data_IF_408894783112
#
_entry.id   IF_408894783112
#
_cell.length_a   1.000
_cell.length_b   1.000
_cell.length_c   1.000
_cell.angle_alpha   90.00
_cell.angle_beta   90.00
_cell.angle_gamma   90.00
#
_symmetry.space_group_name_H-M   'P 1'
#
loop_
_entity.id
_entity.type
_entity.pdbx_description
1 polymer ?
#
# COMPACT_ATOMS: atom_id res chain seq x y z
N UNK A 1 -17.74 -10.22 8.39
CA UNK A 1 -17.17 -11.13 8.97
C UNK A 1 -15.44 -11.12 9.16
N UNK A 2 -14.90 -11.43 10.33
CA UNK A 2 -13.36 -11.05 9.99
C UNK A 2 -12.57 -11.74 9.48
N UNK A 3 -11.58 -11.03 8.64
CA UNK A 3 -10.83 -11.96 7.77
C UNK A 3 -9.64 -12.36 8.28
N UNK A 4 -8.71 -11.84 9.39
CA UNK A 4 -7.81 -11.74 9.92
C UNK A 4 -7.83 -11.40 11.13
N UNK A 5 -7.31 -12.40 12.20
CA UNK A 5 -7.52 -12.57 13.70
C UNK A 5 -6.11 -12.13 14.21
N UNK A 6 -5.18 -12.64 13.96
CA UNK A 6 -3.61 -11.92 14.14
C UNK A 6 -2.54 -12.35 13.48
N UNK A 7 -1.61 -11.08 13.37
CA UNK A 7 -0.52 -10.85 12.91
C UNK A 7 0.73 -11.57 13.69
N UNK A 8 1.39 -12.62 13.17
CA UNK A 8 2.37 -12.76 13.83
C UNK A 8 3.96 -12.55 13.19
N UNK A 9 4.92 -11.85 13.65
CA UNK A 9 6.26 -11.34 13.42
C UNK A 9 7.16 -11.61 13.91
N UNK A 10 8.61 -12.17 13.19
CA UNK A 10 9.79 -12.23 13.60
C UNK A 10 10.36 -11.70 12.57
N UNK A 11 11.67 -10.93 13.68
CA UNK A 11 12.68 -10.45 12.50
C UNK A 11 12.40 -9.24 11.52
N UNK A 12 11.52 -8.67 11.36
CA UNK A 12 11.47 -7.85 10.52
C UNK A 12 11.30 -6.30 11.60
N UNK A 13 12.12 -5.19 10.96
CA UNK A 13 11.94 -3.76 11.36
C UNK A 13 12.56 -3.59 13.05
N UNK A 14 11.43 -3.14 13.72
CA UNK A 14 11.46 -2.72 15.44
C UNK A 14 11.41 -4.21 16.45
N UNK A 15 10.59 -5.17 15.59
CA UNK A 15 10.53 -6.65 15.60
C UNK A 15 11.92 -7.54 16.38
N UNK A 16 12.45 -7.74 16.94
CA UNK A 16 13.21 -9.14 16.72
C UNK A 16 13.04 -10.27 17.47
N UNK A 17 11.91 -10.00 18.28
CA UNK A 17 11.60 -11.15 18.36
C UNK A 17 10.33 -12.05 18.05
N UNK A 18 9.74 -13.11 18.00
CA UNK A 18 8.62 -13.34 17.34
C UNK A 18 7.64 -12.62 18.85
N UNK A 19 6.82 -11.62 18.07
CA UNK A 19 5.35 -11.05 18.59
C UNK A 19 3.94 -11.44 17.60
N UNK A 20 3.31 -11.87 18.99
CA UNK A 20 1.84 -12.17 18.06
C UNK A 20 0.82 -10.82 18.17
N UNK A 21 0.41 -10.65 17.30
CA UNK A 21 -0.63 -8.77 17.31
C UNK A 21 -1.95 -9.61 17.40
N UNK A 22 -3.18 -9.40 18.06
CA UNK A 22 -4.78 -9.70 17.97
C UNK A 22 -4.68 -8.69 17.30
N UNK A 23 -5.83 -8.95 16.39
CA UNK A 23 -6.42 -7.70 15.43
C UNK A 23 -7.86 -8.03 15.69
N UNK A 24 -8.84 -6.96 15.61
CA UNK A 24 -10.19 -7.14 15.02
C UNK A 24 -10.41 -6.39 14.47
N UNK A 25 -11.81 -6.32 14.02
CA UNK A 25 -12.47 -5.56 13.44
C UNK A 25 -13.44 -4.44 13.29
N UNK A 26 -13.15 -3.58 13.65
CA UNK A 26 -11.90 -2.58 13.14
C UNK A 26 -10.84 -3.09 14.68
N UNK A 27 -9.80 -3.12 14.04
CA UNK A 27 -8.55 -2.72 14.97
C UNK A 27 -8.07 -1.26 14.86
N UNK A 28 -7.80 -0.77 15.88
CA UNK A 28 -6.84 0.38 16.57
C UNK A 28 -5.10 0.33 16.98
N UNK A 29 -4.33 0.36 16.25
CA UNK A 29 -2.81 0.11 16.68
C UNK A 29 -2.31 1.90 17.32
N UNK A 30 -2.30 1.52 18.96
CA UNK A 30 -1.81 2.97 20.14
C UNK A 30 -0.48 2.39 20.35
N UNK A 31 0.08 3.39 20.29
CA UNK A 31 1.32 3.52 21.05
C UNK A 31 2.09 4.79 20.97
N UNK A 32 3.29 4.82 21.62
CA UNK A 32 4.43 6.13 21.30
C UNK A 32 4.94 5.96 19.91
N UNK A 33 5.68 7.17 19.51
CA UNK A 33 6.34 7.34 18.53
C UNK A 33 7.65 6.23 17.91
N UNK A 34 7.86 5.81 16.96
CA UNK A 34 8.61 4.92 16.90
C UNK A 34 8.17 3.23 17.23
N UNK A 35 6.99 3.04 18.36
CA UNK A 35 6.34 1.90 18.78
C UNK A 35 6.11 0.47 17.76
N UNK A 36 6.72 1.01 16.15
CA UNK A 36 6.29 0.21 15.34
C UNK A 36 5.03 -0.27 14.70
N UNK A 37 4.03 0.91 14.67
CA UNK A 37 2.35 1.29 14.54
C UNK A 37 2.52 0.69 12.72
N UNK A 38 3.90 1.71 12.57
CA UNK A 38 3.59 1.34 10.84
C UNK A 38 4.48 0.41 10.43
N UNK A 39 5.49 -0.71 11.32
CA UNK A 39 5.87 -1.54 10.92
C UNK A 39 4.90 -2.96 10.49
N UNK A 40 4.19 -3.22 11.46
CA UNK A 40 2.82 -3.90 11.46
C UNK A 40 1.90 -3.91 10.08
N UNK A 41 1.86 -2.67 9.92
CA UNK A 41 0.78 -2.31 8.68
C UNK A 41 1.69 -2.18 7.37
N UNK A 42 3.38 -2.01 7.38
CA UNK A 42 4.17 -2.88 6.08
C UNK A 42 4.61 -4.41 6.53
N UNK A 43 4.31 -4.88 7.40
CA UNK A 43 4.20 -6.61 7.70
C UNK A 43 2.95 -6.72 6.99
N UNK A 44 1.74 -6.49 6.84
CA UNK A 44 0.62 -7.25 6.27
C UNK A 44 0.94 -6.75 4.98
N UNK A 45 1.08 -6.18 4.45
CA UNK A 45 1.26 -5.54 3.28
C UNK A 45 2.48 -6.35 2.05
N UNK A 46 3.67 -6.34 3.05
CA UNK A 46 4.63 -7.17 2.73
C UNK A 46 4.18 -8.43 2.57
N UNK A 47 3.02 -9.49 3.38
CA UNK A 47 3.19 -10.49 3.48
C UNK A 47 2.02 -10.80 2.28
N UNK A 48 1.13 -9.60 2.08
CA UNK A 48 0.10 -9.89 1.05
C UNK A 48 1.04 -9.60 -0.79
N UNK A 49 1.89 -9.01 -0.78
CA UNK A 49 2.36 -8.89 -2.16
C UNK A 49 3.40 -9.83 -2.05
N UNK A 50 4.32 -10.66 -1.31
CA UNK A 50 5.41 -11.71 -1.47
C UNK A 50 4.04 -12.97 -1.61
N UNK A 51 3.11 -12.90 -0.81
CA UNK A 51 2.23 -14.39 -1.05
C UNK A 51 1.48 -14.36 -2.56
N UNK A 52 0.76 -13.25 -2.92
CA UNK A 52 0.53 -13.11 -4.72
C UNK A 52 1.43 -13.16 -5.47
N UNK A 53 3.09 -12.53 -5.44
CA UNK A 53 4.10 -13.14 -6.24
C UNK A 53 4.38 -14.27 -6.54
N UNK A 54 4.76 -14.94 -4.82
CA UNK A 54 4.91 -16.43 -4.86
C UNK A 54 4.04 -17.37 -5.93
N UNK A 55 2.78 -16.83 -5.76
CA UNK A 55 1.59 -17.82 -6.21
C UNK A 55 1.01 -17.71 -7.84
N UNK A 56 1.66 -16.56 -8.21
CA UNK A 56 1.53 -16.16 -9.55
C UNK A 56 2.84 -16.89 -10.34
N UNK A 57 4.23 -16.91 -9.65
CA UNK A 57 5.27 -17.25 -10.29
C UNK A 57 5.20 -18.88 -10.16
N UNK A 58 4.23 -19.75 -9.16
CA UNK A 58 4.27 -21.11 -9.00
C UNK A 58 3.57 -21.93 -10.21
N UNK A 59 2.40 -21.03 -10.99
CA UNK A 59 1.64 -21.01 -12.29
C UNK A 59 0.48 -22.12 -11.54
N UNK A 60 -0.22 -22.98 -12.23
CA UNK A 60 -1.35 -23.88 -12.14
C UNK A 60 -0.29 -24.96 -11.57
N UNK A 61 0.63 -25.38 -11.54
CA UNK A 61 1.59 -26.70 -11.43
C UNK A 61 1.53 -26.97 -9.80
N UNK A 62 0.67 -28.21 -9.66
CA UNK A 62 0.36 -29.12 -8.37
C UNK A 62 2.18 -29.37 -7.43
N UNK A 63 2.94 -29.40 -8.61
CA UNK A 63 4.67 -29.78 -7.68
C UNK A 63 4.71 -28.83 -6.13
N UNK A 64 4.93 -29.74 -5.29
CA UNK A 64 4.96 -29.47 -4.19
C UNK A 64 6.36 -28.75 -3.69
N UNK A 65 7.17 -28.40 -4.92
CA UNK A 65 8.80 -27.76 -4.56
C UNK A 65 8.47 -26.35 -4.01
N UNK A 66 10.15 -26.54 -3.11
CA UNK A 66 10.24 -25.42 -2.21
C UNK A 66 10.55 -24.25 -3.08
N UNK A 67 10.10 -23.33 -3.97
CA UNK A 67 10.47 -22.78 -5.47
C UNK A 67 10.23 -21.22 -4.33
N UNK A 68 11.37 -20.60 -3.96
CA UNK A 68 11.54 -19.20 -3.84
C UNK A 68 11.12 -18.01 -5.04
N UNK A 69 10.47 -17.35 -4.39
CA UNK A 69 10.35 -16.12 -5.85
C UNK A 69 11.12 -14.85 -5.15
N UNK A 70 11.51 -14.25 -5.83
CA UNK A 70 12.05 -13.12 -5.71
C UNK A 70 11.49 -11.78 -5.86
N UNK A 71 11.39 -10.69 -4.80
CA UNK A 71 10.89 -9.63 -4.95
C UNK A 71 11.99 -8.51 -5.02
N UNK A 72 12.00 -7.91 -6.27
CA UNK A 72 12.31 -6.37 -6.28
C UNK A 72 12.04 -5.29 -4.88
N UNK A 73 13.33 -4.63 -4.52
CA UNK A 73 12.64 -3.71 -3.49
C UNK A 73 11.56 -2.83 -4.25
N UNK A 74 11.82 -2.12 -5.26
CA UNK A 74 10.89 -1.01 -6.18
C UNK A 74 9.83 -1.59 -6.01
N UNK A 75 9.43 -2.77 -6.08
CA UNK A 75 7.84 -3.28 -6.43
C UNK A 75 7.18 -3.58 -4.94
N UNK A 76 8.22 -3.29 -3.76
CA UNK A 76 7.84 -3.07 -2.34
C UNK A 76 7.14 -1.63 -2.23
N UNK A 77 6.49 -1.01 -3.00
CA UNK A 77 6.33 0.52 -2.93
C UNK A 77 5.65 0.92 -1.65
N UNK A 78 5.38 -0.06 -0.55
CA UNK A 78 4.32 0.31 0.45
C UNK A 78 5.35 0.29 1.17
N UNK A 79 6.75 -0.01 1.67
CA UNK A 79 7.89 -0.03 2.24
C UNK A 79 9.04 0.41 2.13
N UNK A 80 9.49 1.27 1.29
CA UNK A 80 10.24 2.33 0.68
C UNK A 80 11.41 1.45 1.46
N UNK A 81 12.40 1.05 1.02
CA UNK A 81 14.10 1.44 1.99
C UNK A 81 14.76 1.30 0.95
N UNK A 82 15.89 2.06 1.57
CA UNK A 82 17.36 2.54 0.02
C UNK A 82 17.93 0.87 -0.01
N UNK A 83 17.78 -0.29 1.17
CA UNK A 83 18.24 -1.73 0.90
C UNK A 83 17.68 -2.28 1.16
N UNK A 84 17.25 -3.99 1.05
CA UNK A 84 16.75 -4.38 1.52
C UNK A 84 16.91 -5.53 2.88
N UNK A 85 18.13 -5.20 3.41
CA UNK A 85 18.91 -5.51 4.66
C UNK A 85 18.25 -4.84 5.79
N UNK A 86 17.34 -3.64 5.22
CA UNK A 86 16.47 -2.52 6.56
C UNK A 86 15.05 -3.31 6.77
N UNK A 87 14.74 -4.09 6.15
CA UNK A 87 13.52 -5.04 6.67
C UNK A 87 14.22 -5.79 7.91
N UNK A 88 15.02 -6.46 8.23
CA UNK A 88 15.87 -7.35 9.29
C UNK A 88 15.91 -5.89 10.23
N UNK A 89 15.79 -7.42 11.33
CA UNK A 89 16.27 -5.87 12.70
C UNK A 89 17.60 -5.50 12.75
N UNK A 90 18.11 -4.19 13.35
CA UNK A 90 19.40 -3.52 13.23
C UNK A 90 19.55 -3.96 12.06
N UNK A 91 19.47 -4.48 10.82
CA UNK A 91 19.91 -4.75 9.23
C UNK A 91 21.03 -5.68 9.51
N UNK A 92 20.73 -7.34 10.37
CA UNK A 92 21.02 -8.29 10.95
C UNK A 92 20.74 -9.15 9.91
N UNK A 93 21.44 -9.79 8.55
CA UNK A 93 20.57 -10.94 7.73
C UNK A 93 21.75 -11.77 7.88
N UNK A 94 22.52 -11.72 8.92
CA UNK A 94 23.33 -13.42 9.42
C UNK A 94 23.59 -12.99 10.63
N UNK A 95 23.45 -14.56 11.61
CA UNK A 95 24.15 -14.69 12.84
C UNK A 95 25.15 -15.88 12.37
N UNK A 96 26.64 -15.25 12.32
CA UNK A 96 27.90 -16.42 12.39
C UNK A 96 27.60 -16.90 10.99
N UNK A 97 27.65 -17.96 10.65
CA UNK A 97 27.69 -18.74 9.09
C UNK A 97 26.09 -18.92 8.35
N UNK A 98 25.09 -18.67 9.24
CA UNK A 98 23.59 -19.16 9.21
C UNK A 98 22.83 -17.62 8.64
N UNK A 99 21.92 -17.46 7.54
CA UNK A 99 20.86 -16.58 7.05
C UNK A 99 19.93 -16.49 8.09
N UNK A 100 20.11 -14.97 8.81
CA UNK A 100 18.35 -14.49 9.37
C UNK A 100 17.27 -14.87 8.87
N UNK A 101 16.28 -15.49 9.17
CA UNK A 101 15.63 -15.32 8.08
C UNK A 101 14.15 -14.35 9.07
N UNK A 102 13.33 -13.91 8.17
CA UNK A 102 12.63 -13.44 8.98
C UNK A 102 10.67 -13.75 8.58
N UNK A 103 10.12 -14.00 9.06
CA UNK A 103 8.92 -14.68 8.99
C UNK A 103 7.73 -13.70 9.06
N UNK A 104 6.64 -13.53 9.07
CA UNK A 104 5.07 -12.84 8.80
C UNK A 104 4.31 -14.02 8.90
N UNK A 105 3.14 -13.92 9.51
CA UNK A 105 2.25 -14.95 9.34
C UNK A 105 1.36 -14.09 9.58
N UNK A 106 -0.20 -14.82 9.30
CA UNK A 106 -1.32 -14.18 9.78
C UNK A 106 -2.39 -15.08 10.17
N UNK A 107 -3.19 -14.98 11.05
CA UNK A 107 -4.21 -16.04 10.71
C UNK A 107 -5.62 -15.26 10.10
N UNK A 108 -6.14 -16.61 9.14
CA UNK A 108 -7.18 -16.05 8.37
C UNK A 108 -8.26 -17.00 8.97
N UNK A 109 -9.30 -16.36 9.05
CA UNK A 109 -10.71 -17.18 9.11
C UNK A 109 -10.94 -17.61 7.32
N UNK A 110 -10.82 -19.02 7.44
CA UNK A 110 -10.63 -20.30 6.20
C UNK A 110 -11.01 -21.25 6.67
N UNK A 111 -12.06 -22.24 6.19
CA UNK A 111 -12.74 -23.18 5.99
C UNK A 111 -13.27 -23.28 7.66
N UNK A 112 -13.97 -22.60 8.72
CA UNK A 112 -14.57 -22.38 9.52
C UNK A 112 -13.49 -22.27 10.30
N UNK A 113 -12.51 -22.38 10.68
CA UNK A 113 -11.52 -21.94 11.43
C UNK A 113 -10.58 -20.83 11.36
N UNK A 114 -9.76 -20.62 12.19
CA UNK A 114 -8.36 -19.83 11.77
C UNK A 114 -7.38 -20.56 11.24
N UNK A 115 -6.96 -20.50 10.95
CA UNK A 115 -5.64 -20.92 9.68
C UNK A 115 -4.19 -20.35 9.81
N UNK A 116 -3.06 -20.91 10.19
CA UNK A 116 -1.88 -19.85 9.43
C UNK A 116 -1.54 -19.65 8.43
N UNK A 117 -1.33 -18.70 8.23
CA UNK A 117 -0.69 -18.53 6.80
C UNK A 117 0.40 -17.93 6.83
N UNK A 118 2.04 -18.20 6.45
CA UNK A 118 2.78 -17.53 6.82
C UNK A 118 3.92 -17.96 5.91
N UNK A 119 4.81 -16.57 5.59
CA UNK A 119 5.56 -16.73 4.53
C UNK A 119 6.94 -16.04 5.31
N UNK A 120 7.95 -16.83 4.76
CA UNK A 120 9.13 -16.63 4.82
C UNK A 120 9.92 -15.62 4.24
N UNK A 121 10.96 -14.94 4.91
CA UNK A 121 11.74 -13.92 4.11
C UNK A 121 13.42 -14.57 4.14
N UNK A 122 13.87 -14.12 2.82
CA UNK A 122 15.34 -14.72 3.15
C UNK A 122 16.18 -13.42 2.46
N UNK A 123 17.12 -12.48 2.74
CA UNK A 123 18.24 -11.99 2.26
C UNK A 123 18.49 -12.44 1.12
N UNK A 124 18.45 -11.62 0.07
CA UNK A 124 19.78 -12.04 -1.25
C UNK A 124 20.41 -10.98 -1.79
N UNK A 125 20.19 -10.01 -1.88
CA UNK A 125 21.28 -8.87 -1.73
C UNK A 125 20.50 -7.51 -1.66
N UNK A 126 21.03 -6.55 -1.77
CA UNK A 126 20.61 -5.35 -1.07
C UNK A 126 19.42 -4.42 -2.09
N UNK A 127 18.74 -5.52 -3.21
CA UNK A 127 18.03 -4.96 -4.34
C UNK A 127 16.83 -5.95 -4.04
N UNK A 128 16.92 -7.41 -4.04
CA UNK A 128 16.28 -8.41 -4.23
C UNK A 128 16.34 -9.19 -2.19
N UNK A 129 14.57 -9.31 -2.11
CA UNK A 129 14.61 -10.47 -1.29
C UNK A 129 13.95 -11.72 -1.71
N UNK A 130 14.48 -12.91 -1.06
CA UNK A 130 13.19 -13.93 -1.46
C UNK A 130 12.27 -14.29 -0.77
N UNK A 131 11.23 -15.22 -1.27
CA UNK A 131 10.02 -15.24 -0.05
C UNK A 131 9.44 -16.43 -0.37
N UNK A 132 8.97 -17.22 0.31
CA UNK A 132 8.33 -18.54 -0.18
C UNK A 132 7.33 -19.06 1.52
N UNK A 133 5.94 -19.32 0.95
CA UNK A 133 5.45 -20.00 2.44
C UNK A 133 6.21 -20.98 3.31
N UNK A 134 5.79 -20.96 4.39
CA UNK A 134 6.17 -21.76 5.47
C UNK A 134 5.30 -23.54 5.16
N UNK A 135 5.98 -24.19 5.88
CA UNK A 135 5.21 -26.11 6.04
C UNK A 135 4.24 -25.72 5.98
N UNK A 136 3.32 -25.28 7.06
CA UNK A 136 2.03 -25.67 7.73
C UNK A 136 0.96 -25.03 6.52
N UNK A 137 1.16 -23.18 5.68
CA UNK A 137 0.48 -22.86 4.99
C UNK A 137 0.79 -23.67 3.55
N UNK A 138 1.34 -24.39 3.08
CA UNK A 138 2.29 -25.54 1.83
C UNK A 138 1.05 -26.37 2.44
N UNK A 139 0.70 -27.02 3.27
CA UNK A 139 0.18 -28.47 3.61
C UNK A 139 -1.66 -28.22 3.46
N UNK A 140 -1.65 -26.54 4.00
CA UNK A 140 -3.23 -26.24 4.07
C UNK A 140 -3.81 -26.20 2.85
N UNK A 141 -5.14 -27.04 2.20
CA UNK A 141 -4.95 -27.03 0.85
C UNK A 141 -5.99 -25.68 0.74
N UNK A 142 -5.96 -25.01 -0.20
CA UNK A 142 -7.29 -24.11 -1.24
C UNK A 142 -6.09 -22.64 -0.11
N UNK A 143 -5.77 -22.49 1.33
CA UNK A 143 -5.29 -21.23 1.77
C UNK A 143 -4.97 -20.48 0.81
N UNK A 144 -3.79 -20.63 0.39
CA UNK A 144 -2.95 -19.97 -0.60
C UNK A 144 -4.29 -19.22 -1.57
N UNK A 145 -4.74 -19.48 -2.45
CA UNK A 145 -5.45 -19.17 -3.28
C UNK A 145 -6.70 -18.32 -2.45
N UNK A 146 -7.14 -18.69 -1.15
CA UNK A 146 -8.04 -17.78 -0.54
C UNK A 146 -7.14 -16.55 -0.20
N UNK A 147 -5.99 -16.51 0.13
CA UNK A 147 -5.53 -15.70 0.74
C UNK A 147 -4.67 -14.34 -0.08
N UNK A 148 -4.57 -15.16 -1.32
CA UNK A 148 -4.70 -14.19 -2.85
C UNK A 148 -5.57 -13.65 -3.23
N UNK A 149 -6.89 -13.90 -2.82
CA UNK A 149 -7.78 -13.12 -3.03
C UNK A 149 -8.07 -12.07 -2.73
N UNK A 150 -7.92 -11.84 -1.49
CA UNK A 150 -8.09 -10.68 -0.33
C UNK A 150 -7.14 -9.32 -0.74
N UNK A 151 -7.79 -8.42 -0.61
CA UNK A 151 -7.64 -7.36 -1.27
C UNK A 151 -6.72 -5.78 0.31
N UNK A 152 -5.35 -6.51 0.34
CA UNK A 152 -5.12 -5.64 1.08
C UNK A 152 -4.49 -4.51 0.62
N UNK A 153 -5.02 -3.26 1.42
CA UNK A 153 -4.57 -1.88 0.44
C UNK A 153 -3.92 -0.88 1.94
N UNK A 154 -3.22 -0.92 1.84
CA UNK A 154 -2.32 0.47 3.12
C UNK A 154 -2.82 1.49 2.18
N UNK A 155 -3.28 2.79 3.10
CA UNK A 155 -3.64 4.43 2.88
C UNK A 155 -3.05 5.03 3.60
N UNK A 156 -1.61 5.75 3.39
CA UNK A 156 -1.31 6.69 4.22
C UNK A 156 -1.91 7.59 4.40
N UNK A 157 -1.47 8.06 6.06
CA UNK A 157 -1.66 9.30 6.56
C UNK A 157 -1.51 10.47 5.16
N UNK A 158 -2.98 11.15 5.01
CA UNK A 158 -2.76 12.21 4.30
C UNK A 158 -2.41 13.95 4.80
N UNK A 159 -1.71 14.11 5.43
CA UNK A 159 -1.29 14.53 6.61
C UNK A 159 0.07 15.95 5.11
N UNK A 160 -0.97 17.24 5.22
CA UNK A 160 0.41 18.21 4.57
C UNK A 160 -0.16 18.02 2.97
N UNK A 161 -1.18 18.18 2.11
CA UNK A 161 -1.00 19.04 0.87
C UNK A 161 -0.74 20.19 1.43
N UNK A 162 0.17 20.48 0.71
CA UNK A 162 0.91 21.98 0.36
C UNK A 162 0.37 23.06 -0.04
N UNK A 163 0.22 23.64 0.23
CA UNK A 163 -0.70 25.21 -0.36
C UNK A 163 0.10 24.95 -2.07
N UNK A 164 1.34 24.50 -2.57
CA UNK A 164 1.27 24.57 -3.91
C UNK A 164 2.28 23.62 -4.19
N UNK A 165 1.92 22.81 -5.46
CA UNK A 165 2.88 21.44 -5.79
C UNK A 165 3.45 21.92 -7.30
N UNK A 166 4.45 22.06 -7.04
CA UNK A 166 4.67 21.80 -8.18
C UNK A 166 4.84 20.82 -9.22
N UNK A 167 5.00 21.16 -10.78
CA UNK A 167 5.27 19.80 -11.49
C UNK A 167 6.48 18.87 -11.96
N UNK A 168 6.20 17.72 -11.17
CA UNK A 168 6.81 16.54 -10.58
C UNK A 168 7.42 15.35 -12.07
N UNK A 169 8.35 15.13 -12.09
CA UNK A 169 8.63 14.49 -12.89
C UNK A 169 8.14 12.68 -12.80
N UNK A 170 7.69 11.88 -13.22
CA UNK A 170 6.74 10.70 -12.82
C UNK A 170 8.42 9.36 -11.63
N UNK A 171 9.51 9.85 -11.93
CA UNK A 171 10.21 9.41 -10.81
C UNK A 171 10.18 9.52 -9.56
N UNK A 172 10.11 10.86 -9.01
CA UNK A 172 9.86 11.71 -8.40
C UNK A 172 8.83 11.71 -7.74
N UNK A 173 7.44 11.64 -8.17
CA UNK A 173 6.14 11.14 -7.58
C UNK A 173 6.45 9.92 -7.49
N UNK A 174 6.80 8.63 -7.57
CA UNK A 174 6.95 7.18 -7.57
C UNK A 174 7.70 7.19 -6.10
N UNK A 175 8.78 7.97 -5.89
CA UNK A 175 9.51 8.18 -4.34
C UNK A 175 8.67 8.55 -3.65
N UNK A 176 7.66 9.95 -3.66
CA UNK A 176 6.83 10.47 -2.79
C UNK A 176 6.20 9.83 -2.56
N UNK A 177 5.40 8.66 -3.14
CA UNK A 177 4.09 7.58 -3.05
C UNK A 177 5.04 6.41 -2.38
N UNK A 178 5.81 6.03 -2.40
CA UNK A 178 6.66 5.10 -1.22
C UNK A 178 7.08 5.51 -0.20
N UNK A 179 7.11 6.63 -0.23
CA UNK A 179 7.51 7.56 1.17
C UNK A 179 6.17 7.84 2.11
N UNK A 180 5.17 7.46 1.63
CA UNK A 180 3.46 7.76 1.89
C UNK A 180 3.56 9.22 1.87
N UNK A 181 4.11 10.26 1.41
CA UNK A 181 3.92 11.29 1.20
C UNK A 181 2.76 11.60 -0.46
N UNK A 182 2.13 11.05 0.23
CA UNK A 182 0.85 10.89 -0.91
C UNK A 182 0.17 12.49 -1.05
N UNK A 183 -0.11 13.05 0.10
CA UNK A 183 -0.54 14.59 -0.10
C UNK A 183 0.35 15.41 -1.25
N UNK A 184 1.25 15.21 -1.08
CA UNK A 184 2.72 15.69 -2.12
C UNK A 184 2.44 15.67 -3.60
N UNK A 185 1.77 14.76 -3.58
CA UNK A 185 1.92 14.83 -5.44
C UNK A 185 0.24 14.12 -6.20
N UNK A 186 -0.51 15.17 -5.11
CA UNK A 186 -2.22 14.30 -5.68
C UNK A 186 -2.44 15.42 -6.76
N UNK A 187 -2.12 16.44 -7.00
CA UNK A 187 -2.37 17.44 -8.01
C UNK A 187 -1.54 16.83 -9.25
N UNK A 188 -0.17 16.31 -9.15
CA UNK A 188 0.18 16.04 -10.15
C UNK A 188 0.03 14.69 -10.53
N UNK A 189 -0.80 13.78 -9.77
CA UNK A 189 -2.06 12.61 -10.36
C UNK A 189 -3.28 13.17 -10.99
N UNK A 190 -3.59 14.06 -10.74
CA UNK A 190 -4.81 14.60 -10.76
C UNK A 190 -4.48 14.61 -12.63
N UNK A 191 -3.05 15.92 -12.23
CA UNK A 191 -2.13 16.53 -14.13
C UNK A 191 -2.50 15.28 -14.99
N UNK A 192 -1.89 14.63 -14.55
CA UNK A 192 -1.58 13.06 -15.44
C UNK A 192 -2.31 12.28 -16.29
N UNK A 193 -3.70 12.12 -15.41
CA UNK A 193 -4.71 11.76 -16.11
C UNK A 193 -5.53 12.78 -16.89
N UNK A 194 -5.69 14.15 -16.52
CA UNK A 194 -5.60 14.55 -18.07
C UNK A 194 -5.48 15.08 -19.09
N UNK A 195 -4.51 14.70 -19.01
CA UNK A 195 -2.96 14.98 -20.11
C UNK A 195 -3.19 13.82 -20.59
N UNK A 196 -3.30 12.62 -20.13
CA UNK A 196 -3.52 11.15 -20.66
C UNK A 196 -4.89 11.09 -21.69
N UNK A 197 -6.06 11.84 -20.30
CA UNK A 197 -7.51 11.96 -21.58
C UNK A 197 -7.32 12.61 -22.26
N UNK A 198 -6.40 13.62 -22.38
CA UNK A 198 -6.25 14.97 -24.01
C UNK A 198 -5.37 13.79 -25.23
N UNK A 199 -4.40 13.00 -24.40
CA UNK A 199 -3.33 12.62 -25.44
C UNK A 199 -4.40 11.61 -26.11
N UNK A 200 -5.21 10.53 -25.27
CA UNK A 200 -5.66 9.00 -25.42
C UNK A 200 -7.11 9.06 -26.16
N UNK A 201 -7.74 10.48 -25.96
CA UNK A 201 -8.99 10.96 -26.06
C UNK A 201 -10.03 9.84 -24.94
N UNK A 202 -9.18 9.29 -23.65
CA UNK A 202 -9.79 8.33 -22.86
C UNK A 202 -10.90 9.57 -22.01
N UNK A 203 -11.27 9.25 -20.92
CA UNK A 203 -12.23 9.83 -19.98
C UNK A 203 -12.38 9.24 -18.41
N UNK A 204 -11.14 9.14 -18.08
CA UNK A 204 -11.14 8.49 -17.13
C UNK A 204 -10.98 9.44 -15.63
N UNK A 205 -10.79 10.70 -16.04
CA UNK A 205 -10.85 12.19 -15.21
C UNK A 205 -12.77 12.11 -14.98
N UNK A 206 -13.36 12.28 -15.86
CA UNK A 206 -14.62 12.23 -15.65
C UNK A 206 -15.11 10.81 -14.85
N UNK A 207 -14.33 9.91 -14.32
CA UNK A 207 -15.11 8.65 -13.08
C UNK A 207 -14.28 9.21 -12.04
N UNK A 208 -13.04 9.62 -12.16
CA UNK A 208 -12.66 10.46 -11.05
C UNK A 208 -13.12 11.97 -10.55
N UNK A 209 -13.67 12.48 -11.23
CA UNK A 209 -14.82 13.20 -10.50
C UNK A 209 -16.18 13.05 -9.97
N UNK A 210 -16.88 11.90 -10.80
CA UNK A 210 -18.02 10.95 -10.43
C UNK A 210 -17.79 10.46 -9.26
N UNK A 211 -16.57 9.89 -8.75
CA UNK A 211 -16.07 9.17 -7.37
C UNK A 211 -16.31 10.08 -6.20
N UNK A 212 -15.91 11.61 -6.66
CA UNK A 212 -15.77 12.19 -5.36
C UNK A 212 -17.11 13.05 -5.18
N UNK A 213 -17.77 13.33 -6.20
CA UNK A 213 -19.26 13.87 -5.85
C UNK A 213 -19.96 12.88 -5.12
N UNK A 214 -19.89 11.65 -5.42
CA UNK A 214 -20.21 10.44 -5.01
C UNK A 214 -19.93 10.24 -3.56
N UNK A 215 -18.85 10.41 -3.12
CA UNK A 215 -18.47 10.01 -1.64
C UNK A 215 -18.05 11.44 -1.07
N UNK A 216 -17.39 12.79 -1.55
CA UNK A 216 -17.57 13.71 -0.67
C UNK A 216 -18.69 14.78 -1.14
N UNK A 217 -19.66 14.47 -1.79
CA UNK A 217 -20.22 15.66 -2.00
C UNK A 217 -19.69 16.86 -2.98
N UNK A 218 -18.74 16.63 -3.46
CA UNK A 218 -17.35 18.17 -3.98
C UNK A 218 -17.65 17.66 -6.02
N UNK A 219 -17.01 18.73 -6.69
CA UNK A 219 -17.37 18.60 -7.90
C UNK A 219 -15.52 19.06 -8.18
N UNK A 220 -14.98 17.83 -8.27
CA UNK A 220 -13.50 18.03 -8.82
C UNK A 220 -13.29 19.68 -9.95
N UNK A 221 -12.78 20.65 -10.35
CA UNK A 221 -12.35 21.17 -11.47
C UNK A 221 -11.18 20.42 -12.19
N UNK A 222 -10.75 20.81 -13.39
CA UNK A 222 -9.47 20.12 -13.93
C UNK A 222 -8.33 20.77 -13.57
N UNK A 223 -7.54 20.25 -13.01
CA UNK A 223 -6.20 21.01 -12.41
C UNK A 223 -5.75 21.60 -13.65
N UNK A 224 -4.58 22.68 -14.12
CA UNK A 224 -3.98 23.45 -14.33
C UNK A 224 -2.88 24.31 -13.96
N UNK A 225 -1.92 23.72 -14.81
CA UNK A 225 -0.75 24.23 -14.73
C UNK A 225 -0.56 25.71 -14.34
N UNK A 226 0.08 25.83 -13.32
CA UNK A 226 0.46 27.97 -13.68
C UNK A 226 2.19 27.53 -14.07
N UNK A 227 2.39 28.30 -15.40
CA UNK A 227 3.35 28.34 -15.88
C UNK A 227 4.38 29.43 -15.42
N UNK A 228 3.87 30.64 -14.63
CA UNK A 228 4.60 31.75 -14.13
C UNK A 228 5.26 30.87 -12.53
N UNK A 229 4.63 30.04 -12.16
CA UNK A 229 5.25 29.55 -10.95
C UNK A 229 6.05 27.85 -11.22
N UNK A 230 5.57 27.00 -12.09
CA UNK A 230 5.57 25.76 -12.67
C UNK A 230 4.77 24.79 -11.56
N UNK A 231 3.40 25.43 -11.27
CA UNK A 231 2.87 24.58 -10.09
C UNK A 231 1.51 24.13 -10.31
N UNK A 232 1.20 22.99 -10.23
CA UNK A 232 -0.37 22.59 -10.63
C UNK A 232 -1.36 22.97 -9.51
N UNK A 233 -2.94 24.03 -9.93
CA UNK A 233 -3.83 23.81 -9.24
C UNK A 233 -4.60 23.48 -9.39
N UNK A 234 -5.43 22.78 -8.33
CA UNK A 234 -6.30 22.30 -7.93
C UNK A 234 -7.90 23.08 -7.30
N UNK A 235 -8.69 23.17 -7.83
CA UNK A 235 -9.81 23.29 -7.13
C UNK A 235 -11.26 22.59 -7.02
N UNK A 236 -11.96 22.49 -5.91
CA UNK A 236 -13.19 21.75 -5.69
C UNK A 236 -14.34 22.91 -5.41
N UNK A 237 -15.51 22.78 -5.85
CA UNK A 237 -16.78 23.52 -5.27
C UNK A 237 -17.57 22.37 -4.79
N UNK A 238 -18.01 22.51 -3.33
CA UNK A 238 -19.17 21.77 -2.65
C UNK A 238 -20.56 21.18 -2.98
N UNK A 239 -21.10 21.03 -3.07
CA UNK A 239 -22.65 20.67 -2.86
C UNK A 239 -23.64 21.94 -2.72
N UNK A 240 -23.16 22.42 -1.56
CA UNK A 240 -23.90 23.26 -0.62
C UNK A 240 -23.30 24.78 -0.98
N UNK A 241 -22.29 24.63 -1.14
CA UNK A 241 -21.48 26.18 -1.63
C UNK A 241 -21.27 26.41 -2.81
N UNK A 242 -21.30 27.74 -3.15
CA UNK A 242 -21.42 28.27 -4.70
C UNK A 242 -19.39 28.82 -4.91
N UNK A 243 -18.78 28.68 -4.23
CA UNK A 243 -16.97 29.08 -4.02
C UNK A 243 -16.44 28.04 -4.39
N UNK A 244 -15.43 28.31 -5.21
CA UNK A 244 -14.20 27.75 -5.56
C UNK A 244 -13.48 27.63 -4.34
N UNK A 245 -13.01 26.44 -4.32
CA UNK A 245 -12.10 26.25 -2.79
C UNK A 245 -10.83 25.44 -3.97
N UNK A 246 -9.80 26.04 -3.38
CA UNK A 246 -8.59 25.06 -3.43
C UNK A 246 -8.31 23.73 -2.67
N UNK A 247 -7.70 22.97 -3.40
CA UNK A 247 -7.51 21.26 -2.70
C UNK A 247 -7.11 21.31 -1.90
N UNK A 248 -6.19 22.35 -1.10
CA UNK A 248 -5.49 22.05 0.55
C UNK A 248 -6.45 22.58 1.28
N UNK A 249 -7.73 23.01 1.19
CA UNK A 249 -8.65 23.27 1.91
C UNK A 249 -9.69 22.22 1.94
N UNK A 250 -9.53 21.45 1.02
CA UNK A 250 -10.66 19.75 1.54
C UNK A 250 -10.05 18.80 2.28
N UNK A 251 -8.74 19.16 2.70
CA UNK A 251 -8.43 18.29 3.90
C UNK A 251 -8.45 18.70 5.00
N UNK A 252 -8.94 20.15 5.45
CA UNK A 252 -8.91 21.15 6.43
C UNK A 252 -10.86 21.00 7.02
N UNK A 253 -11.40 21.19 6.14
CA UNK A 253 -12.79 21.13 5.98
C UNK A 253 -12.77 19.79 6.18
N UNK A 254 -12.53 18.75 5.57
CA UNK A 254 -13.23 16.91 5.59
C UNK A 254 -12.82 16.91 6.89
N UNK A 255 -12.29 17.09 7.94
CA UNK A 255 -11.95 16.34 9.17
C UNK A 255 -13.70 15.74 9.26
N UNK A 256 -14.53 15.98 9.27
CA UNK A 256 -15.78 15.37 9.07
C UNK A 256 -16.39 14.13 8.37
N UNK A 257 -15.87 13.86 7.20
CA UNK A 257 -16.28 12.85 6.49
C UNK A 257 -15.25 12.20 5.82
N UNK A 258 -14.02 12.27 5.78
CA UNK A 258 -12.42 11.19 5.59
C UNK A 258 -12.95 9.77 5.48
N UNK A 259 -14.02 9.07 6.33
CA UNK A 259 -13.27 7.52 6.26
C UNK A 259 -13.92 7.26 4.43
N UNK A 260 -14.83 7.80 3.89
CA UNK A 260 -15.48 7.28 2.46
C UNK A 260 -14.71 7.70 1.22
N UNK A 261 -13.25 8.36 1.96
CA UNK A 261 -12.59 8.89 0.37
C UNK A 261 -11.60 7.94 0.07
N UNK A 262 -11.21 7.07 0.73
CA UNK A 262 -10.07 6.28 0.71
C UNK A 262 -10.57 5.19 -0.81
N UNK A 263 -11.80 4.62 -0.08
CA UNK A 263 -12.30 3.50 -0.99
C UNK A 263 -12.10 3.49 -2.77
N UNK A 264 -12.55 5.14 -3.05
CA UNK A 264 -13.08 4.61 -4.51
C UNK A 264 -11.95 5.89 -5.31
N UNK A 265 -10.54 6.26 -4.73
CA UNK A 265 -9.39 6.76 -5.67
C UNK A 265 -9.05 5.84 -5.75
N UNK A 266 -8.68 4.47 -4.55
CA UNK A 266 -7.19 3.22 -5.04
C UNK A 266 -8.43 2.32 -6.09
N UNK A 267 -9.30 2.10 -6.59
CA UNK A 267 -10.17 2.10 -6.96
C UNK A 267 -10.08 2.43 -8.62
N UNK A 268 -9.64 3.55 -8.54
CA UNK A 268 -9.41 4.64 -10.19
C UNK A 268 -8.04 4.22 -10.11
N UNK A 269 -7.19 4.17 -9.91
CA UNK A 269 -5.19 3.99 -9.93
C UNK A 269 -5.64 2.78 -10.33
N UNK A 270 -6.38 1.38 -9.74
CA UNK A 270 -5.67 0.24 -10.26
C UNK A 270 -6.07 0.25 -11.96
N UNK A 271 -7.27 0.71 -12.06
CA UNK A 271 -7.95 0.96 -13.66
C UNK A 271 -6.73 1.50 -14.47
N UNK A 272 -6.12 2.36 -14.04
CA UNK A 272 -5.11 2.71 -15.16
C UNK A 272 -4.04 2.27 -15.37
N UNK A 273 -3.31 1.33 -14.77
CA UNK A 273 -2.40 0.30 -15.08
C UNK A 273 -2.61 -0.86 -16.18
N UNK A 274 -4.01 -1.07 -16.35
CA UNK A 274 -4.23 -2.07 -17.24
C UNK A 274 -4.78 -1.49 -18.45
#
# INVERSE_FOLDING_TARGET
MKKLHYLKINNFKVFGEEVTIDLDQPAVLIGPNNSGKTAIIQAITLWSLGLKTWFKHKGASKAKRHISTGINRLNIIQAPIPETRYFWKNAAIRQGNSPILMSIEIGLEFDGGINPCGLVFKYQSAEVIYCYPDETTRNTDGLIEYATKLNVELLYPMSGIETEEPLLQMGRINVLLGQGQTAHVLRNLCYIITENDTANQTKDWGKVTALMKKLFGIQLEKPTLYETRGSINLKYIPEHYRSRYPLDRLIRNICKHLLKFRKSASTALARIKN
#
